data_IF_042215877449
#
_entry.id   IF_042215877449
#
_cell.length_a   1.000
_cell.length_b   1.000
_cell.length_c   1.000
_cell.angle_alpha   90.00
_cell.angle_beta   90.00
_cell.angle_gamma   90.00
#
_symmetry.space_group_name_H-M   'P 1'
#
loop_
_entity.id
_entity.type
_entity.pdbx_description
1 polymer ?
#
# COMPACT_ATOMS: atom_id res chain seq x y z
N UNK A 1 -1.45 26.29 17.98
CA UNK A 1 -1.49 25.53 16.68
C UNK A 1 -0.55 26.40 16.04
N UNK A 2 0.23 25.38 15.16
CA UNK A 2 1.53 26.31 14.65
C UNK A 2 0.71 25.79 13.08
N UNK A 3 1.10 27.27 12.65
CA UNK A 3 0.75 27.86 10.81
C UNK A 3 1.58 26.81 9.69
N UNK A 4 2.30 26.37 9.83
CA UNK A 4 3.24 25.41 9.23
C UNK A 4 2.52 23.79 9.14
N UNK A 5 1.54 23.30 10.00
CA UNK A 5 0.91 21.89 10.13
C UNK A 5 0.07 22.34 8.79
N UNK A 6 -0.82 23.54 9.00
CA UNK A 6 -2.44 23.34 7.97
C UNK A 6 -1.76 23.62 6.03
N UNK A 7 -0.74 24.16 6.52
CA UNK A 7 0.02 24.54 4.57
C UNK A 7 -0.02 22.90 4.19
N UNK A 8 0.57 22.11 5.00
CA UNK A 8 1.37 21.05 4.72
C UNK A 8 0.24 20.00 4.48
N UNK A 9 -0.93 20.35 4.89
CA UNK A 9 -2.38 19.58 4.43
C UNK A 9 -3.51 19.65 3.90
N UNK A 10 -3.07 21.04 3.64
CA UNK A 10 -4.03 21.61 2.15
C UNK A 10 -3.10 21.10 0.69
N UNK A 11 -1.69 21.35 1.08
CA UNK A 11 -0.97 20.91 -0.27
C UNK A 11 -1.39 19.73 -0.48
N UNK A 12 -1.16 18.65 0.18
CA UNK A 12 -1.38 17.19 -0.30
C UNK A 12 -2.65 16.71 -0.43
N UNK A 13 -3.49 17.41 -0.17
CA UNK A 13 -4.71 17.43 -0.79
C UNK A 13 -5.35 18.06 -1.85
N UNK A 14 -4.56 18.79 -2.37
CA UNK A 14 -4.62 19.49 -3.64
C UNK A 14 -3.74 18.25 -4.43
N UNK A 15 -2.88 17.68 -4.63
CA UNK A 15 -1.90 17.45 -5.45
C UNK A 15 -2.68 16.00 -5.93
N UNK A 16 -3.75 15.03 -5.37
CA UNK A 16 -4.03 13.84 -5.55
C UNK A 16 -5.13 13.75 -6.55
N UNK A 17 -5.57 14.67 -6.40
CA UNK A 17 -6.88 15.42 -7.52
C UNK A 17 -6.83 16.01 -8.59
N UNK A 18 -5.72 17.11 -8.69
CA UNK A 18 -5.58 18.01 -9.68
C UNK A 18 -4.84 17.97 -10.43
N UNK A 19 -3.31 17.00 -9.91
CA UNK A 19 -2.44 16.12 -10.60
C UNK A 19 -2.80 15.13 -12.09
N UNK A 20 -3.83 14.31 -11.78
CA UNK A 20 -4.02 13.20 -12.66
C UNK A 20 -5.39 14.22 -13.79
N UNK A 21 -5.81 14.66 -13.80
CA UNK A 21 -6.50 16.03 -14.50
C UNK A 21 -5.35 16.39 -15.63
N UNK A 22 -4.61 17.95 -15.36
CA UNK A 22 -3.65 18.15 -15.65
C UNK A 22 -3.03 17.16 -16.61
N UNK A 23 -2.45 15.51 -16.31
CA UNK A 23 -1.53 15.00 -17.09
C UNK A 23 -2.26 14.59 -17.93
N UNK A 24 -3.50 14.34 -17.80
CA UNK A 24 -4.87 13.54 -18.88
C UNK A 24 -5.04 14.64 -19.84
N UNK A 25 -5.17 15.75 -19.84
CA UNK A 25 -5.20 16.99 -20.42
C UNK A 25 -4.28 16.85 -21.76
N UNK A 26 -2.78 17.27 -21.30
CA UNK A 26 -1.61 17.01 -21.82
C UNK A 26 -1.50 15.67 -22.74
N UNK A 27 -1.58 14.58 -21.95
CA UNK A 27 -1.72 13.41 -22.74
C UNK A 27 -2.72 13.25 -24.04
N UNK A 28 -3.92 13.87 -23.64
CA UNK A 28 -4.97 14.07 -24.69
C UNK A 28 -4.86 14.98 -25.89
N UNK A 29 -3.71 15.67 -25.75
CA UNK A 29 -3.27 16.56 -26.87
C UNK A 29 -4.28 17.96 -26.83
N UNK A 30 -5.00 17.85 -25.76
CA UNK A 30 -5.69 19.46 -25.90
C UNK A 30 -5.22 20.58 -25.49
N UNK A 31 -4.00 20.60 -24.40
CA UNK A 31 -3.32 21.56 -24.18
C UNK A 31 -1.83 21.57 -24.15
N UNK A 32 -0.92 22.03 -24.59
CA UNK A 32 0.52 21.98 -23.73
C UNK A 32 0.46 22.02 -22.95
N UNK A 33 2.13 21.65 -22.24
CA UNK A 33 2.09 21.44 -20.53
C UNK A 33 2.38 22.97 -20.26
N UNK A 34 2.94 23.50 -21.25
CA UNK A 34 3.15 24.86 -20.04
C UNK A 34 1.40 25.61 -19.94
N UNK A 35 0.58 25.46 -21.14
CA UNK A 35 -0.69 25.87 -20.54
C UNK A 35 -1.64 25.33 -19.35
N UNK A 36 -1.77 23.97 -19.37
CA UNK A 36 -1.47 22.95 -18.19
C UNK A 36 -0.63 23.40 -17.04
N UNK A 37 0.09 23.84 -17.16
CA UNK A 37 1.19 24.22 -15.83
C UNK A 37 -0.04 25.87 -14.69
N UNK A 38 0.09 26.70 -16.22
CA UNK A 38 -0.81 27.96 -15.62
C UNK A 38 -2.14 27.34 -15.19
N UNK A 39 -3.06 26.53 -16.14
CA UNK A 39 -4.65 26.29 -15.72
C UNK A 39 -5.08 25.78 -14.33
N UNK A 40 -4.08 24.06 -14.07
CA UNK A 40 -3.73 23.62 -13.25
C UNK A 40 -2.85 24.48 -12.14
N UNK A 41 -2.57 25.59 -12.04
CA UNK A 41 -1.75 25.66 -11.18
C UNK A 41 -0.17 24.26 -10.42
N UNK A 42 0.12 23.81 -11.42
CA UNK A 42 1.42 22.88 -11.06
C UNK A 42 2.21 23.10 -12.01
N UNK A 43 3.62 22.48 -11.17
CA UNK A 43 5.06 23.16 -11.85
C UNK A 43 5.43 22.86 -13.33
N UNK A 44 5.70 23.41 -14.15
CA UNK A 44 6.03 22.31 -15.37
C UNK A 44 7.15 21.46 -15.78
N UNK A 45 8.01 21.65 -14.78
CA UNK A 45 9.05 20.44 -14.53
C UNK A 45 8.65 19.57 -13.84
N UNK A 46 7.32 19.15 -13.28
CA UNK A 46 6.42 18.23 -12.64
C UNK A 46 5.56 17.23 -13.37
N UNK A 47 5.13 18.51 -14.37
CA UNK A 47 4.09 17.64 -15.70
C UNK A 47 5.00 17.33 -16.36
N UNK A 48 6.47 17.72 -16.92
CA UNK A 48 6.85 17.31 -17.75
C UNK A 48 7.70 16.28 -17.26
N UNK A 49 8.04 15.32 -15.95
CA UNK A 49 8.55 14.50 -15.46
C UNK A 49 7.58 13.32 -15.56
N UNK A 50 6.21 13.62 -15.84
CA UNK A 50 4.98 12.73 -15.64
C UNK A 50 4.91 12.63 -17.10
N UNK A 51 4.97 13.40 -18.20
CA UNK A 51 4.68 13.51 -19.53
C UNK A 51 5.60 12.43 -20.16
N UNK A 52 7.01 12.92 -20.03
CA UNK A 52 8.21 12.25 -19.95
C UNK A 52 8.22 10.72 -19.35
N UNK A 53 7.02 10.38 -18.34
CA UNK A 53 7.13 9.03 -17.51
C UNK A 53 7.96 8.66 -16.47
N UNK A 54 8.98 9.85 -16.02
CA UNK A 54 9.98 9.26 -15.32
C UNK A 54 9.27 9.26 -13.98
N UNK A 55 8.13 8.91 -13.42
CA UNK A 55 7.85 8.33 -12.31
C UNK A 55 6.29 7.44 -12.27
N UNK A 56 6.87 6.35 -12.84
CA UNK A 56 5.62 5.22 -12.85
C UNK A 56 5.21 5.09 -11.48
N UNK A 57 6.25 5.21 -10.76
CA UNK A 57 5.42 4.18 -9.56
C UNK A 57 4.66 5.26 -8.63
N UNK A 58 3.70 4.42 -7.61
CA UNK A 58 2.60 5.66 -6.75
C UNK A 58 3.77 5.99 -5.98
N UNK A 59 3.24 7.20 -5.55
CA UNK A 59 3.67 8.12 -4.35
C UNK A 59 4.03 7.13 -3.52
N UNK A 60 4.66 7.24 -2.27
CA UNK A 60 5.07 6.27 -1.57
C UNK A 60 6.04 4.32 -1.70
N UNK A 61 5.73 4.38 -0.44
CA UNK A 61 6.75 2.95 -0.68
C UNK A 61 5.92 1.95 -0.94
N UNK A 62 6.64 1.30 -1.63
CA UNK A 62 6.05 0.21 -3.21
C UNK A 62 5.33 -0.71 -1.49
N UNK A 63 4.39 -1.67 -1.79
CA UNK A 63 4.17 -3.15 -1.56
C UNK A 63 5.55 -3.91 -1.53
N UNK A 64 5.48 -4.56 -0.14
CA UNK A 64 6.83 -5.67 -0.32
C UNK A 64 5.98 -7.19 -1.43
N UNK A 65 4.81 -7.24 -1.61
CA UNK A 65 4.76 -8.17 -2.34
C UNK A 65 3.83 -7.50 -3.73
N UNK A 66 3.95 -8.38 -5.38
CA UNK A 66 3.27 -8.08 -6.33
C UNK A 66 2.08 -8.01 -5.91
N UNK A 67 0.84 -6.73 -6.73
CA UNK A 67 -0.40 -7.46 -6.97
C UNK A 67 -0.67 -8.66 -7.15
N UNK A 68 -0.06 -9.45 -8.34
CA UNK A 68 -0.29 -10.58 -8.84
C UNK A 68 0.06 -11.86 -7.57
N UNK A 69 0.66 -11.86 -6.33
CA UNK A 69 1.34 -12.71 -5.30
C UNK A 69 0.19 -11.91 -4.48
N UNK A 70 -0.13 -10.79 -4.45
CA UNK A 70 -0.64 -10.77 -3.11
C UNK A 70 -2.43 -10.85 -3.06
N UNK A 71 -3.09 -11.02 -4.51
CA UNK A 71 -3.71 -11.64 -4.59
C UNK A 71 -3.74 -13.08 -4.43
N UNK A 72 -3.21 -13.50 -5.07
CA UNK A 72 -2.91 -15.46 -5.04
C UNK A 72 -2.95 -15.43 -3.32
N UNK A 73 -2.22 -14.66 -2.79
CA UNK A 73 -2.11 -15.31 -1.19
C UNK A 73 -3.65 -15.09 -0.47
N UNK A 74 -4.40 -13.64 -0.76
CA UNK A 74 -5.45 -13.25 -0.75
C UNK A 74 -6.39 -14.63 -0.83
N UNK A 75 -6.41 -15.10 -1.83
CA UNK A 75 -7.12 -16.44 -2.51
C UNK A 75 -6.84 -17.79 -2.01
N UNK A 76 -5.21 -17.82 -1.22
CA UNK A 76 -5.23 -19.22 -0.72
C UNK A 76 -5.46 -18.71 1.12
N UNK A 77 -5.57 -17.41 1.45
CA UNK A 77 -6.46 -17.84 2.40
C UNK A 77 -7.68 -17.64 2.90
N UNK A 78 -8.56 -16.85 1.74
CA UNK A 78 -9.72 -17.42 1.15
C UNK A 78 -10.19 -18.98 1.43
N UNK A 79 -9.33 -19.89 1.12
CA UNK A 79 -9.65 -21.06 1.01
C UNK A 79 -9.39 -22.00 2.13
N UNK A 80 -8.34 -21.54 2.45
CA UNK A 80 -7.61 -21.97 4.20
C UNK A 80 -9.12 -21.52 5.39
N UNK A 81 -9.48 -20.06 5.16
CA UNK A 81 -10.67 -20.17 6.26
C UNK A 81 -11.62 -20.92 6.33
N UNK A 82 -11.45 -21.73 5.39
CA UNK A 82 -12.89 -22.57 4.88
C UNK A 82 -12.90 -23.97 5.90
N UNK A 83 -11.61 -24.15 5.78
CA UNK A 83 -10.52 -25.36 6.79
C UNK A 83 -10.68 -25.03 8.29
N UNK A 84 -9.91 -26.29 9.02
CA UNK A 84 -10.04 -26.24 10.44
C UNK A 84 -8.76 -24.77 11.22
N UNK A 85 -8.44 -24.36 10.13
CA UNK A 85 -7.22 -23.73 10.32
C UNK A 85 -7.27 -22.35 11.43
N UNK A 86 -6.66 -22.24 11.76
CA UNK A 86 -6.94 -21.05 13.05
C UNK A 86 -6.14 -19.58 12.19
N UNK A 87 -6.15 -19.01 11.10
CA UNK A 87 -5.86 -17.63 10.87
C UNK A 87 -5.33 -16.48 11.59
N UNK A 88 -4.25 -16.69 12.37
CA UNK A 88 -3.53 -15.90 13.15
C UNK A 88 -2.67 -15.10 12.62
N UNK A 89 -2.47 -13.56 12.69
CA UNK A 89 -1.64 -12.63 12.16
C UNK A 89 -0.21 -13.51 12.31
N UNK A 90 0.24 -13.76 12.99
CA UNK A 90 1.79 -14.86 13.41
C UNK A 90 1.54 -15.86 12.09
N UNK A 91 0.50 -16.55 12.11
CA UNK A 91 0.54 -17.79 10.69
C UNK A 91 1.11 -16.75 9.22
N UNK A 92 -0.41 -15.74 9.50
CA UNK A 92 -0.13 -15.02 7.52
C UNK A 92 0.89 -14.72 7.89
N UNK A 93 1.69 -13.71 8.88
CA UNK A 93 3.26 -13.13 8.62
C UNK A 93 4.65 -14.50 8.59
N UNK A 94 4.26 -15.52 9.08
CA UNK A 94 5.26 -16.51 8.84
C UNK A 94 4.83 -17.16 7.14
N UNK A 95 3.55 -17.33 6.62
CA UNK A 95 3.36 -17.36 5.28
C UNK A 95 4.53 -16.69 4.29
N UNK A 96 4.02 -15.45 4.03
CA UNK A 96 4.88 -14.14 3.40
C UNK A 96 6.20 -14.59 3.93
N UNK A 97 6.78 -14.72 5.17
CA UNK A 97 8.08 -14.83 5.29
C UNK A 97 8.52 -16.26 4.44
N UNK A 98 7.86 -17.02 4.67
CA UNK A 98 8.48 -18.57 3.81
C UNK A 98 8.28 -18.19 2.02
N UNK A 99 7.17 -17.41 1.84
CA UNK A 99 6.98 -17.10 0.30
C UNK A 99 8.31 -16.67 -0.13
N UNK A 100 8.82 -15.10 0.55
CA UNK A 100 9.78 -14.45 0.14
C UNK A 100 11.23 -15.08 0.44
N UNK A 101 11.48 -16.08 1.55
CA UNK A 101 12.53 -17.04 1.43
C UNK A 101 12.55 -17.26 0.41
N UNK A 102 11.57 -18.48 0.05
CA UNK A 102 11.96 -19.73 -0.82
C UNK A 102 11.94 -18.82 -2.52
N UNK A 103 11.08 -17.71 -2.61
CA UNK A 103 11.59 -16.75 -4.09
C UNK A 103 12.86 -16.35 -3.66
N UNK A 104 13.79 -16.69 -3.01
CA UNK A 104 15.08 -15.26 -2.82
C UNK A 104 15.04 -14.14 -2.53
N UNK A 105 13.97 -13.62 -2.24
CA UNK A 105 13.54 -12.22 -2.38
C UNK A 105 13.90 -11.78 -0.95
N UNK A 106 13.82 -10.27 -0.72
CA UNK A 106 14.63 -9.85 0.35
C UNK A 106 13.89 -8.60 0.55
N UNK A 107 12.93 -8.79 1.56
CA UNK A 107 12.40 -7.11 2.22
C UNK A 107 13.03 -6.64 2.75
N UNK A 108 13.63 -5.08 2.80
CA UNK A 108 14.04 -4.29 3.60
C UNK A 108 13.73 -3.82 4.47
N UNK A 109 12.49 -3.54 4.52
CA UNK A 109 11.26 -3.56 5.50
C UNK A 109 10.90 -4.25 6.46
N UNK A 110 11.11 -5.48 6.30
CA UNK A 110 11.02 -6.42 7.10
C UNK A 110 12.30 -7.30 8.10
N UNK A 111 12.59 -7.35 9.39
CA UNK A 111 13.24 -7.75 9.76
C UNK A 111 13.17 -9.55 9.53
N UNK A 112 14.31 -9.81 8.86
CA UNK A 112 14.59 -11.20 9.32
C UNK A 112 13.60 -11.80 7.64
N UNK A 113 12.83 -11.08 6.96
CA UNK A 113 12.01 -10.94 5.46
C UNK A 113 10.87 -11.61 6.57
N UNK A 114 10.40 -11.13 7.82
CA UNK A 114 9.27 -11.25 8.61
C UNK A 114 8.69 -9.85 8.56
N UNK A 115 7.48 -10.07 7.86
CA UNK A 115 6.87 -8.71 7.79
C UNK A 115 6.32 -8.08 9.43
N UNK A 116 5.95 -7.07 9.52
CA UNK A 116 5.80 -6.36 10.84
C UNK A 116 4.41 -6.55 10.92
N UNK A 117 4.14 -5.87 12.02
CA UNK A 117 2.43 -5.60 12.29
C UNK A 117 1.31 -4.89 12.15
N UNK A 118 2.55 -3.57 11.24
CA UNK A 118 1.65 -2.50 10.43
C UNK A 118 1.31 -2.93 9.01
N UNK A 119 2.65 -3.91 8.95
CA UNK A 119 2.08 -4.40 7.61
C UNK A 119 0.75 -5.34 7.36
N UNK A 120 1.05 -5.96 8.43
CA UNK A 120 -0.45 -6.92 8.54
C UNK A 120 -1.60 -6.09 8.67
N UNK A 121 -1.72 -5.32 9.50
CA UNK A 121 -2.75 -3.97 9.55
C UNK A 121 -3.43 -3.69 8.19
N UNK A 122 -2.12 -2.84 7.35
CA UNK A 122 -2.56 -2.70 5.72
C UNK A 122 -2.93 -3.53 5.05
N UNK A 123 -2.20 -5.02 4.95
CA UNK A 123 -2.55 -6.56 3.98
C UNK A 123 -4.14 -6.72 4.67
N UNK A 124 -4.32 -6.16 5.83
CA UNK A 124 -5.80 -7.03 6.19
C UNK A 124 -7.06 -5.90 5.93
N UNK A 125 -6.79 -4.61 5.51
CA UNK A 125 -7.45 -3.31 4.91
C UNK A 125 -7.79 -3.64 3.44
N UNK A 126 -6.92 -4.78 2.92
CA UNK A 126 -6.99 -5.29 1.62
C UNK A 126 -8.45 -6.00 1.21
N UNK A 127 -8.11 -6.92 2.34
CA UNK A 127 -9.05 -8.13 2.61
C UNK A 127 -10.57 -7.73 3.36
N UNK A 128 -11.54 -7.13 2.54
CA UNK A 128 -12.83 -7.41 3.57
C UNK A 128 -13.05 -8.17 3.75
N UNK A 129 -13.60 -8.38 5.14
CA UNK A 129 -14.32 -9.62 5.11
C UNK A 129 -13.47 -11.03 5.69
N UNK A 130 -12.00 -10.48 5.86
CA UNK A 130 -11.25 -12.07 6.42
C UNK A 130 -11.43 -11.97 8.31
N UNK A 131 -12.60 -12.91 9.05
CA UNK A 131 -12.46 -12.81 10.12
C UNK A 131 -11.32 -13.61 10.70
N UNK A 132 -10.34 -12.68 11.40
CA UNK A 132 -9.07 -13.39 11.94
C UNK A 132 -9.69 -13.75 13.63
N UNK A 133 -9.49 -15.10 13.97
CA UNK A 133 -9.41 -15.28 15.46
C UNK A 133 -8.49 -14.99 16.15
N UNK A 134 -8.76 -13.84 16.96
CA UNK A 134 -7.95 -13.61 18.28
C UNK A 134 -7.46 -15.18 18.68
N UNK A 135 -6.10 -15.59 18.57
CA UNK A 135 -5.54 -16.32 19.58
C UNK A 135 -5.96 -15.62 21.09
N UNK A 136 -6.93 -16.16 21.72
CA UNK A 136 -6.86 -15.93 22.80
C UNK A 136 -5.62 -16.88 23.70
N UNK A 137 -4.77 -15.98 24.23
CA UNK A 137 -3.55 -16.97 25.09
C UNK A 137 -3.21 -15.76 26.32
N UNK A 138 -4.46 -15.23 27.14
CA UNK A 138 -3.96 -14.79 28.81
C UNK A 138 -4.83 -15.26 29.75
N UNK A 139 -5.41 -16.53 29.52
CA UNK A 139 -6.72 -16.65 30.80
C UNK A 139 -6.88 -17.92 31.09
N UNK A 140 -5.89 -19.09 30.92
CA UNK A 140 -6.02 -20.58 31.20
C UNK A 140 -4.67 -20.98 32.17
N UNK A 141 -4.06 -19.90 32.76
CA UNK A 141 -3.44 -20.66 34.07
C UNK A 141 -3.70 -20.13 35.44
N UNK A 142 -4.48 -19.74 35.72
CA UNK A 142 -4.96 -18.98 36.93
C UNK A 142 -6.61 -19.01 37.53
N UNK A 143 -7.00 -20.45 37.40
CA UNK A 143 -8.08 -20.58 38.11
C UNK A 143 -8.07 -22.04 38.63
N UNK A 144 -7.98 -22.70 40.00
CA UNK A 144 -8.01 -23.95 40.45
C UNK A 144 -7.10 -25.03 39.95
#
# INVERSE_FOLDING_TARGET
MNRLAHVSVVVRSMNDRIYPKSNTAVKANWMSIRVASEHYAVDYATLNDHYNEKHLLKYGRQPALNTNEEQLLIEGLRHARIGVFLLTSTNIRHIVRQHLTKHGLTETGFKDNLPGTDWFKGFMKKIPNLTIKQADMTNTLGQL
#
